data_IF_212318348627
#
_entry.id   IF_212318348627
#
_cell.length_a   1.000
_cell.length_b   1.000
_cell.length_c   1.000
_cell.angle_alpha   90.00
_cell.angle_beta   90.00
_cell.angle_gamma   90.00
#
_symmetry.space_group_name_H-M   'P 1'
#
loop_
_entity.id
_entity.type
_entity.pdbx_description
1 polymer ?
#
# COMPACT_ATOMS: atom_id res chain seq x y z
N UNK A 1 16.09 -20.32 7.83
CA UNK A 1 16.86 -19.77 6.73
C UNK A 1 16.54 -18.13 7.50
N UNK A 2 17.95 -17.68 6.42
CA UNK A 2 18.16 -15.62 6.74
C UNK A 2 16.68 -15.42 5.59
N UNK A 3 16.54 -14.51 5.40
CA UNK A 3 15.49 -14.19 4.71
C UNK A 3 15.60 -12.35 4.84
N UNK A 4 15.63 -12.01 3.85
CA UNK A 4 16.09 -10.21 3.46
C UNK A 4 14.62 -9.99 2.77
N UNK A 5 14.02 -9.21 3.42
CA UNK A 5 12.75 -8.41 3.00
C UNK A 5 12.99 -7.06 2.79
N UNK A 6 12.94 -6.68 1.04
CA UNK A 6 13.55 -5.17 0.58
C UNK A 6 12.09 -4.79 0.36
N UNK A 7 12.04 -3.59 0.49
CA UNK A 7 10.71 -2.63 -0.19
C UNK A 7 11.44 -1.52 -0.46
N UNK A 8 10.68 -0.41 -1.13
CA UNK A 8 11.32 0.91 -1.23
C UNK A 8 11.49 1.70 0.39
N UNK A 9 12.17 2.47 0.13
CA UNK A 9 12.17 3.60 1.61
C UNK A 9 10.60 4.52 1.76
N UNK A 10 10.44 3.51 1.94
CA UNK A 10 8.38 4.44 1.94
C UNK A 10 7.61 3.38 2.79
N UNK A 11 6.66 3.87 3.98
CA UNK A 11 6.22 3.28 5.02
C UNK A 11 4.81 2.37 4.08
N UNK A 12 3.91 3.02 3.07
CA UNK A 12 3.47 2.46 2.45
C UNK A 12 3.68 1.24 1.42
N UNK A 13 5.02 0.69 1.31
CA UNK A 13 5.53 -0.08 0.46
C UNK A 13 5.92 -1.14 1.35
N UNK A 14 6.84 -1.19 2.77
CA UNK A 14 6.86 -1.76 3.53
C UNK A 14 6.22 -2.69 4.19
N UNK A 15 4.73 -1.72 4.99
CA UNK A 15 3.74 -2.37 5.70
C UNK A 15 2.84 -3.90 5.28
N UNK A 16 2.50 -4.02 3.45
CA UNK A 16 2.20 -5.18 3.07
C UNK A 16 2.89 -6.25 3.20
N UNK A 17 4.13 -6.40 3.24
CA UNK A 17 5.19 -7.31 3.38
C UNK A 17 5.44 -7.72 4.76
N UNK A 18 5.06 -7.09 5.52
CA UNK A 18 5.47 -7.64 7.30
C UNK A 18 4.40 -8.84 7.92
N UNK A 19 3.36 -8.82 7.08
CA UNK A 19 2.44 -9.97 7.80
C UNK A 19 3.27 -11.65 7.22
N UNK A 20 3.87 -11.62 5.53
CA UNK A 20 4.65 -12.28 5.59
C UNK A 20 5.83 -12.88 5.92
N UNK A 21 6.70 -11.55 6.42
CA UNK A 21 8.12 -11.71 7.06
C UNK A 21 7.85 -12.01 8.67
N UNK A 22 6.66 -11.31 9.24
CA UNK A 22 6.08 -12.00 10.43
C UNK A 22 5.85 -13.73 10.54
N UNK A 23 5.26 -13.84 9.72
CA UNK A 23 4.71 -15.32 9.42
C UNK A 23 6.04 -16.46 9.05
N UNK A 24 7.08 -16.08 8.73
CA UNK A 24 8.33 -16.44 8.44
C UNK A 24 9.15 -16.43 9.51
N UNK A 25 8.82 -15.61 10.32
CA UNK A 25 9.80 -15.38 11.64
C UNK A 25 9.16 -15.92 12.87
N UNK A 26 7.80 -16.44 12.93
CA UNK A 26 7.06 -17.14 13.79
C UNK A 26 7.58 -18.64 13.70
N UNK A 27 7.75 -18.90 11.88
CA UNK A 27 8.29 -20.20 11.30
C UNK A 27 9.87 -20.79 12.07
N UNK A 28 10.64 -19.92 12.74
CA UNK A 28 11.45 -19.69 13.37
C UNK A 28 12.60 -19.32 11.93
N UNK A 29 12.16 -18.78 10.81
CA UNK A 29 13.47 -18.01 10.20
C UNK A 29 13.98 -16.66 10.96
N UNK A 30 15.56 -16.47 10.34
CA UNK A 30 15.73 -15.19 10.66
C UNK A 30 15.44 -14.56 9.76
N UNK A 31 14.57 -13.44 10.10
CA UNK A 31 13.82 -12.04 8.93
C UNK A 31 14.58 -11.28 9.29
N UNK A 32 14.98 -10.52 8.58
CA UNK A 32 15.44 -8.73 8.87
C UNK A 32 15.02 -8.11 7.09
N UNK A 33 14.49 -6.66 7.43
CA UNK A 33 14.09 -5.96 6.77
C UNK A 33 14.73 -4.80 6.22
N UNK A 34 15.24 -4.31 4.43
CA UNK A 34 15.86 -3.65 4.17
C UNK A 34 14.94 -2.41 3.34
N UNK A 35 15.12 -1.49 4.14
CA UNK A 35 14.48 -0.18 3.96
C UNK A 35 14.84 1.28 4.13
N UNK A 36 13.97 1.98 4.15
CA UNK A 36 14.92 3.68 4.66
C UNK A 36 13.63 4.72 4.97
N UNK A 37 14.19 5.71 5.30
CA UNK A 37 13.00 6.76 5.48
C UNK A 37 12.11 6.91 6.20
N UNK A 38 10.59 6.89 5.95
CA UNK A 38 9.87 6.74 6.88
C UNK A 38 9.03 5.42 7.38
N UNK A 39 9.69 4.02 6.52
CA UNK A 39 9.45 2.86 7.06
C UNK A 39 10.33 2.76 7.85
N UNK A 40 11.42 2.95 8.31
CA UNK A 40 11.77 3.14 9.75
C UNK A 40 10.84 3.33 11.14
N UNK A 41 10.09 3.70 10.88
CA UNK A 41 8.67 4.22 12.07
C UNK A 41 8.02 2.62 12.16
N UNK A 42 8.02 1.65 11.44
CA UNK A 42 7.22 0.37 11.49
C UNK A 42 8.26 -0.55 12.11
N UNK A 43 9.35 0.09 13.22
CA UNK A 43 10.51 -1.02 13.93
C UNK A 43 10.11 -1.65 14.75
N UNK A 44 9.18 -1.38 15.31
CA UNK A 44 8.19 -2.02 16.56
C UNK A 44 7.50 -2.97 16.56
N UNK A 45 7.42 -3.63 15.33
CA UNK A 45 6.54 -4.84 14.51
C UNK A 45 6.78 -5.97 14.54
N UNK A 46 8.58 -6.34 15.48
CA UNK A 46 9.14 -7.25 15.42
C UNK A 46 10.15 -7.80 14.45
N UNK A 47 10.04 -7.37 13.33
CA UNK A 47 11.03 -7.42 12.17
C UNK A 47 11.91 -6.25 12.42
N UNK A 48 13.46 -6.82 12.56
CA UNK A 48 14.29 -5.87 12.34
C UNK A 48 14.47 -5.28 10.99
N UNK A 49 14.56 -3.90 11.07
CA UNK A 49 15.00 -2.96 9.39
C UNK A 49 16.29 -2.33 9.90
N UNK A 50 16.96 -3.01 8.80
CA UNK A 50 17.65 -1.90 8.23
C UNK A 50 17.59 -0.89 7.63
N UNK A 51 18.58 0.52 7.82
CA UNK A 51 18.57 1.70 6.65
C UNK A 51 19.31 1.38 5.54
N UNK A 52 19.21 1.03 4.32
CA UNK A 52 19.92 1.09 3.03
C UNK A 52 20.42 2.34 2.07
N UNK A 53 19.35 3.27 2.78
CA UNK A 53 19.04 4.38 1.92
C UNK A 53 19.42 5.61 3.16
N UNK A 54 20.69 5.66 3.86
CA UNK A 54 20.25 6.70 4.50
C UNK A 54 20.20 8.44 3.82
N UNK A 55 19.58 9.07 4.38
CA UNK A 55 19.13 10.48 3.81
C UNK A 55 18.24 10.69 2.88
N UNK A 56 17.58 9.52 2.36
CA UNK A 56 16.59 9.50 1.52
C UNK A 56 15.61 10.55 1.95
N UNK A 57 15.91 11.08 0.92
CA UNK A 57 14.17 11.68 0.25
C UNK A 57 13.15 11.58 -0.90
N UNK A 58 12.04 11.12 -0.58
CA UNK A 58 11.55 10.99 -1.72
C UNK A 58 10.77 12.03 -2.68
N UNK A 59 10.23 13.24 -2.17
CA UNK A 59 10.19 14.78 -2.64
C UNK A 59 11.11 15.12 -3.49
N UNK A 60 12.53 14.78 -2.61
CA UNK A 60 13.51 15.40 -3.65
C UNK A 60 13.82 14.64 -5.13
N UNK A 61 13.78 13.17 -5.08
CA UNK A 61 13.71 12.45 -6.34
C UNK A 61 12.52 12.75 -7.14
N UNK A 62 10.94 12.82 -6.91
CA UNK A 62 10.09 13.38 -7.35
C UNK A 62 10.16 14.36 -8.38
N UNK A 63 10.42 15.38 -7.09
CA UNK A 63 10.50 16.95 -7.67
C UNK A 63 12.07 17.10 -8.62
N UNK A 64 12.99 16.31 -9.04
CA UNK A 64 14.00 15.94 -9.84
C UNK A 64 13.44 15.48 -11.24
N UNK A 65 12.77 14.42 -11.04
CA UNK A 65 12.03 13.83 -12.29
C UNK A 65 11.31 14.43 -13.25
N UNK A 66 10.13 15.23 -12.28
CA UNK A 66 9.46 15.40 -12.99
C UNK A 66 9.58 17.06 -13.24
N UNK A 67 10.74 17.42 -13.08
CA UNK A 67 11.01 19.02 -13.82
C UNK A 67 12.29 18.53 -14.77
N UNK A 68 12.55 17.39 -14.86
CA UNK A 68 13.80 16.70 -16.25
C UNK A 68 12.37 16.27 -17.60
N UNK A 69 11.18 15.83 -16.67
CA UNK A 69 10.27 15.03 -17.90
C UNK A 69 9.10 16.05 -17.45
N UNK A 70 8.94 17.11 -18.12
CA UNK A 70 7.15 17.73 -18.10
C UNK A 70 5.62 17.17 -18.24
N UNK A 71 6.13 16.97 -19.47
CA UNK A 71 4.78 15.47 -19.61
C UNK A 71 4.53 15.05 -19.21
N UNK A 72 5.64 13.92 -18.27
CA UNK A 72 5.52 13.08 -17.65
C UNK A 72 4.83 13.33 -16.09
N UNK A 73 5.37 14.98 -16.04
CA UNK A 73 4.36 15.64 -14.78
C UNK A 73 3.27 15.83 -15.04
N UNK A 74 2.82 16.62 -16.50
CA UNK A 74 1.57 17.25 -16.58
C UNK A 74 0.88 15.23 -16.50
N UNK A 75 0.93 14.21 -17.32
CA UNK A 75 0.27 13.34 -17.15
C UNK A 75 0.25 12.46 -15.57
N UNK A 76 0.94 12.67 -14.77
CA UNK A 76 1.05 12.18 -13.55
C UNK A 76 -0.09 13.03 -12.51
N UNK A 77 0.09 14.52 -12.71
CA UNK A 77 -0.81 15.37 -12.17
C UNK A 77 -2.31 15.03 -12.28
N UNK A 78 -2.69 14.76 -13.62
CA UNK A 78 -3.77 14.14 -14.22
C UNK A 78 -4.35 12.64 -14.22
N UNK A 79 -3.61 12.12 -13.10
CA UNK A 79 -4.10 10.62 -12.77
C UNK A 79 -3.46 9.19 -14.23
N UNK A 80 -2.77 10.06 -15.09
CA UNK A 80 -2.74 8.96 -16.51
C UNK A 80 -1.32 8.62 -16.21
N UNK A 81 -0.12 9.01 -15.61
CA UNK A 81 1.39 8.86 -15.94
C UNK A 81 1.40 7.34 -15.35
N UNK A 82 0.61 6.58 -14.91
CA UNK A 82 0.45 4.76 -15.17
C UNK A 82 1.78 4.85 -14.73
N UNK A 83 1.68 3.09 -14.99
CA UNK A 83 3.63 2.23 -14.98
C UNK A 83 4.79 3.09 -15.44
N UNK A 84 4.72 4.01 -16.55
CA UNK A 84 5.55 4.55 -17.54
C UNK A 84 6.29 6.04 -16.13
N UNK A 85 5.50 6.10 -15.29
CA UNK A 85 6.04 7.55 -14.32
C UNK A 85 6.49 6.43 -13.19
N UNK A 86 5.79 5.51 -12.54
CA UNK A 86 6.21 4.52 -11.05
C UNK A 86 7.32 4.38 -11.79
N UNK A 87 7.49 3.73 -13.04
CA UNK A 87 8.84 2.56 -13.20
C UNK A 87 10.13 3.89 -12.99
N UNK A 88 9.92 4.85 -13.94
CA UNK A 88 11.20 6.02 -13.88
C UNK A 88 11.32 6.40 -12.54
N UNK A 89 10.24 6.47 -11.69
CA UNK A 89 10.86 7.27 -10.49
C UNK A 89 11.17 6.22 -9.41
N UNK A 90 10.35 5.07 -9.52
CA UNK A 90 11.51 4.27 -8.35
C UNK A 90 12.51 3.12 -9.34
N UNK A 91 12.73 3.87 -10.73
CA UNK A 91 14.55 3.43 -11.22
C UNK A 91 15.08 4.22 -10.40
N UNK A 92 15.02 5.32 -9.97
CA UNK A 92 15.83 6.29 -9.45
C UNK A 92 16.01 6.01 -7.83
N UNK A 93 14.70 5.79 -7.28
CA UNK A 93 14.87 5.52 -5.83
C UNK A 93 15.59 4.00 -5.76
N UNK A 94 15.75 2.88 -6.74
CA UNK A 94 16.26 1.95 -6.78
C UNK A 94 17.86 2.18 -7.08
N UNK A 95 18.23 3.30 -7.39
CA UNK A 95 19.77 4.00 -7.76
C UNK A 95 20.49 4.34 -6.40
N UNK A 96 19.58 5.09 -5.50
CA UNK A 96 19.67 5.30 -4.45
C UNK A 96 19.73 4.09 -3.58
N UNK A 97 18.78 3.11 -3.29
CA UNK A 97 19.06 2.10 -2.57
C UNK A 97 19.84 1.31 -2.80
N UNK A 98 20.21 0.89 -4.31
CA UNK A 98 20.82 -0.54 -4.49
C UNK A 98 22.01 -0.84 -3.75
N UNK A 99 22.90 -0.05 -3.65
CA UNK A 99 24.06 -0.16 -3.00
C UNK A 99 24.06 -0.72 -1.88
N UNK A 100 23.16 -0.15 -0.67
CA UNK A 100 23.27 -0.41 0.53
C UNK A 100 22.30 -1.86 0.73
N UNK A 101 21.58 -1.91 0.05
CA UNK A 101 20.83 -3.35 0.01
C UNK A 101 21.75 -4.51 -0.37
N UNK A 102 22.62 -3.55 -1.63
CA UNK A 102 23.84 -5.38 -1.94
C UNK A 102 24.43 -5.33 -0.62
N UNK A 103 24.91 -4.41 -0.06
CA UNK A 103 26.17 -4.14 1.16
C UNK A 103 25.79 -5.12 2.48
N UNK A 104 24.43 -4.46 2.74
CA UNK A 104 23.36 -5.40 3.57
C UNK A 104 23.66 -6.93 3.01
N UNK A 105 22.92 -7.52 2.11
CA UNK A 105 22.96 -8.57 1.69
C UNK A 105 24.74 -9.21 1.88
N UNK A 106 25.54 -8.44 1.12
CA UNK A 106 27.10 -9.73 1.43
C UNK A 106 27.52 -9.47 2.80
N UNK A 107 26.95 -8.76 4.14
CA UNK A 107 27.45 -9.11 5.04
C UNK A 107 26.35 -9.77 6.03
N UNK A 108 25.39 -9.76 5.79
CA UNK A 108 24.38 -10.46 6.08
C UNK A 108 23.81 -12.35 5.56
N UNK A 109 24.33 -12.10 4.50
CA UNK A 109 24.42 -13.13 3.73
C UNK A 109 22.85 -14.21 3.87
N UNK A 110 21.71 -13.67 3.22
CA UNK A 110 20.52 -14.41 2.61
C UNK A 110 20.57 -14.84 2.40
N UNK A 111 19.74 -16.47 2.55
CA UNK A 111 19.30 -17.69 2.01
C UNK A 111 18.05 -16.96 0.52
N UNK A 112 17.33 -15.95 1.05
CA UNK A 112 16.39 -16.31 0.39
C UNK A 112 15.81 -14.73 0.48
N UNK A 113 16.08 -13.71 -1.03
CA UNK A 113 15.36 -12.24 -1.22
C UNK A 113 13.70 -12.14 -1.30
N UNK A 114 13.15 -11.34 -0.33
CA UNK A 114 11.57 -11.28 -0.89
C UNK A 114 12.09 -9.61 -0.93
N UNK A 115 10.97 -9.32 -2.16
CA UNK A 115 10.82 -7.79 -2.64
C UNK A 115 9.70 -7.35 -3.43
N UNK A 116 9.25 -5.87 -3.27
CA UNK A 116 8.01 -5.58 -3.91
C UNK A 116 8.72 -5.21 -5.12
N UNK A 117 7.53 -5.06 -6.03
CA UNK A 117 8.31 -4.79 -7.34
C UNK A 117 8.80 -3.46 -8.06
N UNK A 118 8.71 -2.94 -6.97
CA UNK A 118 9.56 -0.99 -6.87
C UNK A 118 10.57 -0.93 -6.28
N UNK A 119 10.95 -1.74 -5.41
CA UNK A 119 12.05 -2.48 -4.88
C UNK A 119 13.06 -2.83 -5.22
N UNK A 120 13.11 -3.37 -6.76
CA UNK A 120 13.93 -4.40 -7.43
C UNK A 120 15.64 -4.53 -7.40
N UNK A 121 16.27 -3.54 -6.52
CA UNK A 121 17.31 -3.61 -5.61
C UNK A 121 17.42 -5.01 -4.76
N UNK A 122 16.65 -5.79 -4.33
CA UNK A 122 16.31 -6.60 -3.99
C UNK A 122 16.55 -8.18 -4.70
N UNK A 123 16.12 -8.05 -5.88
CA UNK A 123 16.88 -9.16 -6.99
C UNK A 123 17.66 -8.72 -7.57
N UNK A 124 18.28 -7.32 -7.81
CA UNK A 124 19.79 -7.39 -7.77
C UNK A 124 21.09 -8.08 -7.22
N UNK A 125 20.41 -7.65 -5.60
CA UNK A 125 21.22 -8.31 -4.75
C UNK A 125 20.97 -9.99 -4.49
N UNK A 126 20.06 -10.58 -4.71
CA UNK A 126 19.96 -12.05 -4.91
C UNK A 126 20.48 -12.35 -6.13
N UNK A 127 20.51 -11.48 -7.33
CA UNK A 127 21.50 -12.25 -8.55
C UNK A 127 22.27 -12.13 -8.47
N UNK A 128 23.14 -11.21 -7.48
CA UNK A 128 25.09 -10.99 -7.31
C UNK A 128 25.27 -11.96 -6.21
N UNK A 129 24.10 -12.41 -5.81
CA UNK A 129 24.75 -13.84 -4.72
C UNK A 129 23.97 -15.09 -5.42
N UNK A 130 23.57 -15.33 -6.47
CA UNK A 130 22.73 -16.24 -6.85
C UNK A 130 22.53 -17.24 -5.78
N UNK A 131 21.54 -16.44 -5.22
CA UNK A 131 20.26 -17.10 -4.47
C UNK A 131 19.09 -16.84 -5.21
N UNK A 132 17.53 -17.49 -4.53
CA UNK A 132 16.72 -16.85 -5.19
C UNK A 132 16.29 -15.67 -4.56
N UNK A 133 14.71 -15.17 -5.60
CA UNK A 133 14.29 -13.89 -5.23
C UNK A 133 12.97 -13.95 -5.17
N UNK A 134 12.29 -13.73 -4.40
CA UNK A 134 11.05 -13.97 -4.64
C UNK A 134 10.12 -12.41 -4.79
N UNK A 135 9.21 -12.32 -5.82
CA UNK A 135 8.13 -10.98 -6.09
C UNK A 135 7.14 -11.13 -5.01
N UNK A 136 7.26 -10.36 -4.15
CA UNK A 136 5.71 -10.24 -3.30
C UNK A 136 4.89 -8.53 -3.61
N UNK A 137 3.97 -8.62 -4.32
CA UNK A 137 2.79 -7.52 -4.72
C UNK A 137 2.84 -6.73 -3.61
N UNK A 138 2.46 -5.40 -3.55
CA UNK A 138 1.65 -4.54 -3.04
C UNK A 138 1.08 -3.39 -3.54
N UNK A 139 0.51 -3.85 -4.40
CA UNK A 139 -0.50 -2.80 -5.06
C UNK A 139 -1.46 -3.76 -6.07
N UNK A 140 -2.52 -2.95 -6.28
CA UNK A 140 -3.38 -3.62 -7.50
C UNK A 140 -3.01 -3.68 -8.58
N UNK A 141 -1.85 -3.25 -9.11
CA UNK A 141 -1.08 -3.37 -10.47
C UNK A 141 -0.28 -4.43 -10.00
N UNK A 142 0.34 -5.07 -12.00
CA UNK A 142 0.29 -6.53 -12.44
C UNK A 142 2.21 -6.22 -11.56
N UNK A 143 2.15 -6.98 -10.49
CA UNK A 143 3.58 -7.08 -10.63
C UNK A 143 4.84 -7.68 -10.89
N UNK A 144 5.12 -8.31 -11.89
CA UNK A 144 5.70 -8.66 -12.50
C UNK A 144 5.74 -7.55 -13.80
N UNK A 145 4.65 -6.64 -14.16
CA UNK A 145 4.77 -5.87 -15.21
C UNK A 145 5.25 -4.77 -14.92
N UNK A 146 5.27 -4.00 -13.59
CA UNK A 146 5.55 -3.05 -12.93
C UNK A 146 7.31 -3.05 -12.52
N UNK A 147 7.68 -4.71 -12.16
CA UNK A 147 8.98 -5.02 -11.77
C UNK A 147 9.91 -4.57 -12.81
N UNK A 148 9.07 -5.42 -14.51
CA UNK A 148 10.05 -5.72 -15.81
C UNK A 148 9.88 -4.09 -15.98
N UNK A 149 9.15 -2.96 -15.71
CA UNK A 149 9.11 -1.78 -16.04
C UNK A 149 10.08 -0.71 -15.43
N UNK A 150 10.61 -1.32 -13.93
CA UNK A 150 11.71 -0.43 -13.60
C UNK A 150 13.13 -0.32 -14.07
N UNK A 151 13.46 0.87 -13.67
CA UNK A 151 14.67 1.05 -14.76
C UNK A 151 15.66 0.59 -13.42
N UNK A 152 16.55 -0.38 -14.03
CA UNK A 152 17.66 -0.92 -12.99
C UNK A 152 18.96 -0.80 -13.74
N UNK A 153 19.34 -0.27 -15.35
CA UNK A 153 20.46 -0.05 -16.11
C UNK A 153 22.10 0.43 -14.95
N UNK A 154 21.74 1.56 -14.04
CA UNK A 154 22.46 2.07 -13.73
C UNK A 154 22.73 1.04 -12.60
N UNK A 155 22.35 0.99 -11.43
CA UNK A 155 22.90 0.12 -10.56
C UNK A 155 23.06 -1.61 -11.26
N UNK A 156 22.51 -2.09 -12.09
CA UNK A 156 23.18 -3.60 -12.62
C UNK A 156 24.73 -2.97 -13.07
N UNK A 157 25.05 -2.36 -13.69
CA UNK A 157 26.08 -1.79 -14.15
C UNK A 157 27.53 -1.74 -12.95
N UNK A 158 26.45 -0.85 -12.28
CA UNK A 158 27.61 -1.06 -10.82
C UNK A 158 28.06 -2.10 -10.28
N UNK A 159 27.21 -3.09 -9.85
CA UNK A 159 27.35 -4.47 -9.43
C UNK A 159 27.56 -5.33 -10.55
N UNK A 160 27.82 -5.31 -11.63
CA UNK A 160 28.55 -6.51 -12.63
C UNK A 160 27.35 -7.13 -12.89
N UNK A 161 25.93 -6.96 -12.66
CA UNK A 161 25.42 -8.11 -13.15
C UNK A 161 24.62 -7.51 -14.49
N UNK A 162 24.52 -8.61 -15.27
CA UNK A 162 24.25 -8.14 -16.43
C UNK A 162 22.52 -8.27 -16.88
N UNK A 163 22.01 -8.61 -16.44
CA UNK A 163 20.27 -9.01 -16.32
C UNK A 163 19.60 -9.65 -14.76
N UNK A 164 18.54 -8.98 -14.21
CA UNK A 164 17.94 -9.88 -13.12
C UNK A 164 17.38 -11.08 -13.73
N UNK A 165 17.54 -11.98 -12.89
CA UNK A 165 16.85 -13.56 -13.37
C UNK A 165 15.19 -13.57 -12.94
N UNK A 166 14.22 -13.94 -13.73
CA UNK A 166 13.33 -14.51 -13.14
C UNK A 166 12.67 -14.44 -11.67
N UNK A 167 11.28 -13.73 -11.18
CA UNK A 167 11.47 -14.47 -9.94
C UNK A 167 11.14 -16.43 -9.67
N UNK A 168 11.78 -16.55 -8.49
CA UNK A 168 11.64 -18.05 -8.38
C UNK A 168 9.93 -18.19 -8.14
N UNK A 169 9.22 -17.30 -7.57
CA UNK A 169 8.21 -17.40 -6.92
C UNK A 169 7.35 -15.53 -7.26
N UNK A 170 6.49 -15.65 -7.34
CA UNK A 170 5.54 -14.25 -7.75
C UNK A 170 4.11 -14.55 -6.51
N UNK A 171 3.97 -13.90 -5.74
CA UNK A 171 3.26 -13.63 -4.34
C UNK A 171 1.95 -12.23 -5.15
N UNK A 172 0.88 -13.14 -5.08
CA UNK A 172 0.00 -12.29 -5.51
C UNK A 172 -0.97 -11.98 -4.62
N UNK A 173 -1.53 -10.55 -4.00
CA UNK A 173 -2.21 -10.50 -3.40
C UNK A 173 -3.40 -9.67 -3.16
N UNK A 174 -4.05 -9.33 -4.43
CA UNK A 174 -5.16 -8.44 -5.06
C UNK A 174 -5.86 -9.29 -5.55
N UNK A 175 -7.02 -9.98 -4.88
CA UNK A 175 -8.16 -10.46 -5.67
C UNK A 175 -8.58 -10.48 -6.88
N UNK A 176 -8.72 -11.97 -7.49
CA UNK A 176 -8.99 -12.28 -8.68
C UNK A 176 -9.99 -11.36 -9.24
N UNK A 177 -11.31 -10.95 -8.44
CA UNK A 177 -12.80 -10.43 -8.97
C UNK A 177 -12.29 -8.92 -9.27
N UNK A 178 -11.28 -8.26 -8.68
CA UNK A 178 -10.83 -7.01 -8.36
C UNK A 178 -10.38 -6.87 -9.61
N UNK A 179 -8.97 -7.73 -10.09
CA UNK A 179 -7.77 -7.09 -10.56
C UNK A 179 -7.94 -8.55 -12.44
N UNK A 180 -8.40 -9.59 -12.31
CA UNK A 180 -8.64 -10.66 -13.10
C UNK A 180 -7.27 -11.18 -12.56
N UNK A 181 -7.68 -12.49 -13.18
CA UNK A 181 -6.93 -13.88 -13.03
C UNK A 181 -5.00 -13.43 -13.17
N UNK A 182 -3.91 -13.49 -11.88
CA UNK A 182 -2.62 -13.26 -12.26
C UNK A 182 -2.20 -14.69 -12.02
N UNK A 183 -0.72 -15.09 -12.73
CA UNK A 183 0.11 -15.85 -12.65
C UNK A 183 0.90 -15.52 -11.67
N UNK A 184 0.81 -16.83 -10.59
CA UNK A 184 1.38 -16.77 -9.37
C UNK A 184 0.89 -17.73 -8.12
N UNK A 185 1.76 -17.44 -7.02
CA UNK A 185 0.83 -18.04 -6.04
C UNK A 185 0.08 -16.85 -5.23
N UNK A 186 -1.39 -17.30 -4.75
CA UNK A 186 -2.47 -16.36 -4.51
C UNK A 186 -2.05 -16.33 -2.97
N UNK A 187 -1.90 -15.26 -1.71
CA UNK A 187 -2.01 -14.88 -0.68
C UNK A 187 -2.66 -13.94 -0.34
N UNK A 188 -3.02 -13.99 0.94
CA UNK A 188 -4.24 -13.19 1.52
C UNK A 188 -3.82 -12.09 1.93
N UNK A 189 -3.78 -11.07 1.48
CA UNK A 189 -3.57 -9.85 1.75
C UNK A 189 -3.85 -9.34 3.54
N UNK A 190 -3.08 -9.56 4.19
CA UNK A 190 -3.33 -9.09 5.61
C UNK A 190 -2.94 -7.69 6.16
N UNK A 191 -4.01 -6.70 6.36
CA UNK A 191 -3.46 -4.96 6.05
C UNK A 191 -2.81 -5.14 7.21
N UNK A 192 -1.99 -4.10 7.08
CA UNK A 192 -1.03 -3.92 8.64
C UNK A 192 -0.71 -2.52 8.68
N UNK A 193 -1.76 -1.69 10.11
CA UNK A 193 -1.59 -0.66 10.30
C UNK A 193 -0.67 -0.14 11.01
N UNK A 194 0.65 -0.97 11.66
CA UNK A 194 1.02 -0.22 13.06
C UNK A 194 0.25 -0.81 14.14
N UNK A 195 1.09 -0.44 15.05
CA UNK A 195 0.35 -0.70 16.89
C UNK A 195 -0.31 0.65 17.17
N UNK A 196 -0.80 1.07 18.10
CA UNK A 196 -1.67 1.92 18.66
C UNK A 196 -2.86 1.94 19.54
N UNK A 197 -3.06 2.77 20.42
CA UNK A 197 -4.11 2.61 21.48
C UNK A 197 -5.34 3.36 20.33
N UNK A 198 -6.41 2.29 20.64
CA UNK A 198 -7.94 2.99 20.20
C UNK A 198 -8.95 3.38 21.07
N UNK A 199 -9.00 4.65 20.95
CA UNK A 199 -9.81 5.27 22.03
C UNK A 199 -11.02 4.54 22.33
N UNK A 200 -11.73 4.37 23.20
CA UNK A 200 -13.00 3.30 23.50
C UNK A 200 -14.31 3.61 22.58
N UNK A 201 -14.40 4.88 22.65
CA UNK A 201 -15.68 5.41 21.84
C UNK A 201 -15.50 4.99 20.63
N UNK A 202 -14.82 4.66 19.62
CA UNK A 202 -13.65 4.60 18.11
C UNK A 202 -14.20 2.97 18.24
N UNK A 203 -13.66 2.30 19.57
CA UNK A 203 -13.67 1.04 19.41
C UNK A 203 -15.14 0.43 19.50
N UNK A 204 -16.01 1.10 19.78
CA UNK A 204 -17.50 0.71 20.14
C UNK A 204 -18.43 1.07 18.94
N UNK A 205 -19.47 -0.12 18.79
CA UNK A 205 -20.46 -0.03 17.60
C UNK A 205 -21.15 1.29 17.96
N UNK A 206 -21.12 2.27 16.84
CA UNK A 206 -21.83 3.43 17.00
C UNK A 206 -23.26 3.12 16.96
N UNK A 207 -24.06 4.23 17.18
CA UNK A 207 -25.11 4.28 17.13
C UNK A 207 -25.84 4.65 15.54
N UNK A 208 -25.12 5.48 15.17
CA UNK A 208 -25.38 5.46 13.61
C UNK A 208 -24.11 4.97 12.85
N UNK A 209 -24.43 4.73 11.27
CA UNK A 209 -24.09 4.18 10.38
C UNK A 209 -22.27 4.93 10.44
N UNK A 210 -21.11 4.65 10.48
CA UNK A 210 -19.83 5.18 11.18
C UNK A 210 -19.48 5.40 9.24
N UNK A 211 -19.29 6.25 9.17
CA UNK A 211 -18.43 6.31 7.77
C UNK A 211 -16.35 7.03 8.01
N UNK A 212 -15.22 6.27 8.33
CA UNK A 212 -13.89 5.99 8.58
C UNK A 212 -13.71 7.11 7.03
N UNK A 213 -12.95 8.38 7.41
CA UNK A 213 -12.11 9.46 6.72
C UNK A 213 -10.57 9.61 6.56
N UNK A 214 -9.84 8.79 5.52
CA UNK A 214 -8.61 8.82 5.95
C UNK A 214 -8.04 9.42 4.48
N UNK A 215 -6.29 9.98 5.55
CA UNK A 215 -5.76 10.84 4.08
C UNK A 215 -4.60 9.85 3.79
N UNK A 216 -3.59 10.25 3.02
CA UNK A 216 -2.33 9.57 2.51
C UNK A 216 -1.39 9.96 3.66
N UNK A 217 -0.19 8.97 3.85
CA UNK A 217 0.55 9.25 4.77
C UNK A 217 1.80 9.82 4.57
N UNK A 218 1.74 9.91 2.88
CA UNK A 218 2.94 10.85 2.09
C UNK A 218 2.19 11.49 1.81
N UNK A 219 3.38 12.77 1.67
CA UNK A 219 2.55 14.25 1.24
C UNK A 219 2.94 14.33 -0.19
N UNK A 220 2.25 14.86 -0.97
CA UNK A 220 2.34 14.60 -2.35
C UNK A 220 0.87 15.84 -3.10
N UNK A 221 1.30 15.67 -4.20
CA UNK A 221 -0.17 16.01 -5.11
C UNK A 221 -0.76 15.34 -5.20
N UNK A 222 -2.25 16.09 -4.78
CA UNK A 222 -3.54 15.26 -4.73
C UNK A 222 -4.22 16.04 -3.42
N UNK A 223 -5.87 16.25 -3.67
CA UNK A 223 -6.52 17.27 -2.79
C UNK A 223 -7.02 15.94 -1.76
N UNK A 224 -7.24 16.28 -0.69
CA UNK A 224 -7.62 15.60 0.65
C UNK A 224 -9.35 15.50 0.55
N UNK A 225 -9.99 14.25 0.45
CA UNK A 225 -11.35 13.91 0.71
C UNK A 225 -12.03 15.04 1.81
N UNK A 226 -11.46 14.97 2.99
CA UNK A 226 -11.60 15.71 4.49
C UNK A 226 -12.60 16.93 3.88
N UNK A 227 -12.24 17.71 3.19
CA UNK A 227 -13.04 19.26 3.10
C UNK A 227 -14.31 19.10 2.39
N UNK A 228 -14.23 18.58 1.78
CA UNK A 228 -15.64 17.78 0.98
C UNK A 228 -16.28 17.36 1.66
N UNK A 229 -15.95 16.20 2.54
CA UNK A 229 -16.65 15.43 3.44
C UNK A 229 -17.34 16.12 4.47
N UNK A 230 -16.77 16.92 4.84
CA UNK A 230 -17.14 18.11 6.23
C UNK A 230 -17.89 19.21 5.42
N UNK A 231 -18.12 19.06 4.56
CA UNK A 231 -18.59 20.31 3.73
C UNK A 231 -20.12 19.43 3.66
N UNK A 232 -20.53 18.73 3.35
CA UNK A 232 -21.36 17.51 2.99
C UNK A 232 -22.02 16.43 4.31
N UNK A 233 -21.35 16.64 5.66
CA UNK A 233 -21.92 15.68 6.65
C UNK A 233 -23.13 16.23 7.26
N UNK A 234 -23.49 17.72 7.44
CA UNK A 234 -24.41 17.90 8.00
C UNK A 234 -25.94 16.81 7.43
N UNK A 235 -26.02 16.89 6.30
CA UNK A 235 -26.63 16.32 5.24
C UNK A 235 -27.14 14.68 4.93
N UNK A 236 -25.83 13.86 5.99
CA UNK A 236 -26.04 12.89 6.29
C UNK A 236 -26.00 12.17 7.68
N UNK A 237 -26.95 10.75 7.54
CA UNK A 237 -27.38 10.51 8.85
C UNK A 237 -26.40 9.35 9.01
N UNK A 238 -24.87 9.62 9.39
CA UNK A 238 -24.00 8.96 9.61
C UNK A 238 -22.84 9.90 10.84
N UNK A 239 -22.12 8.99 11.31
CA UNK A 239 -21.43 9.37 12.25
C UNK A 239 -20.22 9.62 11.69
N UNK A 240 -19.12 10.77 11.15
CA UNK A 240 -18.16 11.01 10.37
C UNK A 240 -16.89 11.25 10.84
N UNK A 241 -15.57 10.06 10.80
CA UNK A 241 -14.63 10.22 11.62
C UNK A 241 -13.91 10.61 10.72
N UNK A 242 -12.79 12.06 11.01
CA UNK A 242 -11.74 12.02 10.21
C UNK A 242 -10.27 11.65 10.93
N UNK A 243 -9.75 10.86 10.32
CA UNK A 243 -7.77 10.23 10.85
C UNK A 243 -7.33 11.50 10.54
N UNK A 244 -6.65 12.12 11.52
CA UNK A 244 -5.30 12.76 10.90
C UNK A 244 -5.90 13.93 10.04
N UNK A 245 -6.68 14.47 10.54
CA UNK A 245 -7.17 16.22 9.47
C UNK A 245 -6.17 16.80 9.52
N UNK A 246 -5.43 17.42 8.73
CA UNK A 246 -4.55 18.63 8.37
C UNK A 246 -4.83 19.66 8.97
N UNK A 247 -3.99 20.60 9.32
CA UNK A 247 -4.30 22.26 10.12
C UNK A 247 -5.59 22.83 9.71
N UNK A 248 -5.72 23.10 8.56
CA UNK A 248 -6.70 23.51 7.55
C UNK A 248 -7.91 23.13 7.73
N UNK A 249 -7.71 21.60 7.83
CA UNK A 249 -9.47 21.16 7.96
C UNK A 249 -9.49 21.02 9.52
N UNK A 250 -8.65 20.84 10.59
CA UNK A 250 -9.42 20.63 11.67
C UNK A 250 -9.40 21.84 12.26
N UNK A 251 -8.89 23.65 11.98
CA UNK A 251 -9.59 24.22 12.51
C UNK A 251 -11.16 25.03 11.93
N UNK A 252 -11.92 23.73 10.60
CA UNK A 252 -12.65 24.36 10.41
C UNK A 252 -13.67 23.59 11.98
N UNK A 253 -15.60 24.70 11.65
CA UNK A 253 -16.57 24.40 12.17
C UNK A 253 -16.81 23.08 11.80
N UNK A 254 -16.91 22.30 12.80
CA UNK A 254 -17.36 21.17 12.40
C UNK A 254 -19.10 20.43 12.99
N UNK A 255 -19.44 20.31 11.35
CA UNK A 255 -20.98 19.51 12.06
C UNK A 255 -20.83 18.66 13.26
N UNK A 256 -22.23 18.43 14.08
CA UNK A 256 -22.19 17.74 15.06
C UNK A 256 -21.87 16.35 15.08
N UNK A 257 -22.19 15.71 13.83
CA UNK A 257 -21.86 14.39 13.50
C UNK A 257 -20.24 14.22 12.58
N UNK A 258 -19.54 15.32 13.23
CA UNK A 258 -17.75 14.80 13.03
C UNK A 258 -17.18 15.16 14.10
N UNK A 259 -16.20 13.83 13.80
CA UNK A 259 -15.58 13.46 15.23
C UNK A 259 -14.26 13.49 14.30
N UNK A 260 -12.69 13.60 15.19
CA UNK A 260 -12.03 13.81 14.81
C UNK A 260 -10.72 13.06 15.76
N UNK A 261 -9.72 12.27 15.38
CA UNK A 261 -8.99 11.58 15.64
C UNK A 261 -7.40 11.81 14.95
N UNK A 262 -6.56 11.17 16.23
CA UNK A 262 -5.02 11.70 15.56
C UNK A 262 -4.39 10.32 14.96
N UNK A 263 -3.58 9.55 15.17
CA UNK A 263 -3.06 8.43 14.91
C UNK A 263 -4.19 7.38 15.54
N UNK A 264 -4.25 6.43 14.78
CA UNK A 264 -5.13 4.85 14.99
C UNK A 264 -5.05 3.80 14.52
N UNK A 265 -4.57 2.82 14.94
CA UNK A 265 -4.39 1.84 13.94
C UNK A 265 -5.66 1.32 13.04
N UNK A 266 -5.89 2.34 12.01
CA UNK A 266 -7.29 1.80 10.92
C UNK A 266 -7.85 0.67 10.77
N UNK A 267 -7.49 -0.57 10.99
CA UNK A 267 -7.46 -1.64 10.60
C UNK A 267 -8.22 -2.23 12.00
N UNK A 268 -7.82 -1.88 13.17
CA UNK A 268 -8.45 -2.32 14.11
C UNK A 268 -9.90 -1.73 14.60
N UNK A 269 -10.20 -0.56 13.81
CA UNK A 269 -11.85 0.35 14.00
C UNK A 269 -12.28 0.45 12.76
N UNK A 270 -12.04 -0.25 11.49
CA UNK A 270 -12.80 -0.71 10.59
C UNK A 270 -14.18 -1.71 10.24
N UNK A 271 -13.67 -2.38 11.82
CA UNK A 271 -14.50 -3.30 11.68
C UNK A 271 -16.25 -2.69 12.45
N UNK A 272 -15.90 -2.07 13.31
CA UNK A 272 -17.16 -0.69 13.83
C UNK A 272 -17.52 0.31 12.74
N UNK A 273 -17.04 0.20 11.29
CA UNK A 273 -17.72 1.31 10.25
C UNK A 273 -18.39 0.59 9.09
N UNK A 274 -19.56 1.21 8.57
CA UNK A 274 -20.32 1.17 7.43
C UNK A 274 -19.62 1.07 6.23
N UNK A 275 -18.42 2.25 5.93
CA UNK A 275 -18.09 2.57 5.13
C UNK A 275 -16.43 3.46 4.88
N UNK A 276 -15.78 3.41 4.00
CA UNK A 276 -14.29 4.31 4.25
C UNK A 276 -14.27 5.37 3.29
N UNK A 277 -13.74 6.48 3.12
CA UNK A 277 -13.43 7.41 2.30
C UNK A 277 -11.70 7.71 2.31
N UNK A 278 -11.09 7.55 1.11
CA UNK A 278 -9.73 7.27 1.18
C UNK A 278 -9.36 7.80 -0.18
N UNK A 279 -7.96 8.44 0.07
CA UNK A 279 -7.14 8.20 -1.36
C UNK A 279 -6.57 7.68 -2.33
N UNK A 280 -6.90 6.41 -2.35
CA UNK A 280 -6.87 5.43 -3.20
C UNK A 280 -5.26 4.36 -3.12
N UNK A 281 -5.00 4.93 -2.01
CA UNK A 281 -3.54 3.93 -1.78
C UNK A 281 -4.02 2.49 -1.72
N UNK A 282 -3.33 1.91 -2.26
CA UNK A 282 -3.32 0.64 -1.78
C UNK A 282 -3.36 -0.47 -0.68
N UNK A 283 -2.99 0.04 0.18
CA UNK A 283 -3.11 -0.11 1.96
C UNK A 283 -4.58 0.09 2.29
N UNK A 284 -4.79 1.03 1.80
CA UNK A 284 -6.63 1.91 2.23
C UNK A 284 -7.51 0.25 1.80
N UNK A 285 -7.11 0.69 0.20
CA UNK A 285 -7.90 -0.20 -0.55
C UNK A 285 -8.23 -1.54 -0.28
N UNK A 286 -7.25 -2.25 0.26
CA UNK A 286 -7.09 -3.74 0.71
C UNK A 286 -7.60 -3.44 2.21
N UNK A 287 -7.59 -2.80 2.83
CA UNK A 287 -7.81 -2.27 4.58
C UNK A 287 -9.16 -2.62 4.26
N UNK A 288 -9.76 -1.83 2.95
CA UNK A 288 -11.40 -2.00 3.11
C UNK A 288 -12.45 -3.16 2.58
N UNK A 289 -11.44 -3.58 1.40
CA UNK A 289 -11.33 -4.77 1.31
C UNK A 289 -11.93 -6.41 2.22
N UNK A 290 -10.80 -6.19 3.09
CA UNK A 290 -10.37 -6.91 4.28
C UNK A 290 -11.54 -7.21 5.12
N UNK A 291 -12.34 -5.94 5.71
CA UNK A 291 -13.16 -5.55 6.28
C UNK A 291 -14.19 -5.88 5.88
N UNK A 292 -14.52 -5.77 4.49
CA UNK A 292 -15.79 -6.07 3.40
C UNK A 292 -16.78 -4.72 3.57
N UNK A 293 -16.25 -3.50 3.39
CA UNK A 293 -16.74 -2.23 3.49
C UNK A 293 -16.71 -1.22 2.19
N UNK A 294 -18.21 -1.20 1.92
CA UNK A 294 -18.48 -0.39 0.17
C UNK A 294 -16.81 0.99 0.86
N UNK A 295 -16.56 1.40 -0.33
CA UNK A 295 -15.28 2.13 0.23
C UNK A 295 -15.60 3.70 -0.93
N UNK A 296 -15.58 5.29 -1.13
CA UNK A 296 -15.17 5.50 -2.18
C UNK A 296 -14.25 5.92 -2.03
N UNK A 297 -13.28 6.04 -3.18
CA UNK A 297 -11.89 6.01 -3.35
C UNK A 297 -11.61 7.88 -4.31
N UNK A 298 -10.68 8.59 -3.77
CA UNK A 298 -10.26 9.68 -4.72
C UNK A 298 -9.46 9.19 -5.38
N UNK A 299 -10.06 9.60 -6.69
CA UNK A 299 -8.46 9.63 -7.74
C UNK A 299 -7.37 10.56 -7.96
N UNK A 300 -6.37 9.70 -8.32
CA UNK A 300 -5.51 10.87 -8.01
C UNK A 300 -4.06 10.29 -9.09
N UNK A 301 -2.62 10.91 -8.48
CA UNK A 301 -1.44 10.53 -9.00
C UNK A 301 -0.77 9.11 -8.51
N UNK A 302 0.04 8.70 -9.18
CA UNK A 302 0.47 7.29 -8.84
C UNK A 302 -0.19 6.11 -9.29
N UNK A 303 -0.84 5.24 -8.15
CA UNK A 303 -1.92 4.02 -8.51
C UNK A 303 -3.48 4.51 -7.89
N UNK A 304 -3.43 5.73 -7.80
CA UNK A 304 -5.08 6.15 -6.98
C UNK A 304 -6.13 6.03 -7.95
N UNK A 305 -5.55 6.38 -9.20
CA UNK A 305 -6.41 6.48 -10.01
C UNK A 305 -6.81 4.83 -10.87
N UNK A 306 -6.07 4.59 -11.10
CA UNK A 306 -6.42 2.82 -11.00
C UNK A 306 -6.96 2.23 -9.85
N UNK A 307 -6.79 2.20 -8.80
CA UNK A 307 -7.29 1.38 -7.94
C UNK A 307 -8.69 1.89 -7.50
N UNK A 308 -8.88 2.88 -7.66
CA UNK A 308 -10.41 3.85 -7.65
C UNK A 308 -11.18 3.19 -8.69
N UNK A 309 -10.18 3.31 -10.16
CA UNK A 309 -11.52 2.62 -11.20
C UNK A 309 -11.78 0.95 -11.32
N UNK A 310 -10.63 0.27 -10.30
CA UNK A 310 -10.69 -1.09 -10.16
C UNK A 310 -11.88 -1.56 -8.88
N UNK A 311 -11.99 -0.40 -7.68
CA UNK A 311 -13.22 -0.89 -6.78
C UNK A 311 -14.20 -0.16 -7.39
N UNK A 312 -14.60 0.86 -8.36
CA UNK A 312 -15.54 0.61 -9.08
C UNK A 312 -16.44 0.05 -9.92
N UNK A 313 -15.09 -0.28 -10.65
CA UNK A 313 -15.85 -1.54 -11.34
C UNK A 313 -15.83 -2.89 -11.52
N UNK A 314 -15.60 -3.21 -9.85
CA UNK A 314 -16.07 -4.39 -8.93
C UNK A 314 -17.02 -4.00 -8.25
N UNK A 315 -17.69 -2.56 -8.48
CA UNK A 315 -18.81 -2.65 -7.69
C UNK A 315 -18.84 -2.46 -6.25
N UNK A 316 -17.78 -2.46 -5.74
CA UNK A 316 -17.35 -2.41 -4.17
C UNK A 316 -17.18 -1.40 -3.49
N UNK A 317 -17.91 0.09 -4.50
CA UNK A 317 -17.07 1.60 -3.92
C UNK A 317 -17.50 2.29 -5.20
N UNK A 318 -16.78 3.79 -4.88
CA UNK A 318 -17.61 4.50 -5.41
C UNK A 318 -16.04 5.46 -5.84
N UNK A 319 -15.98 5.88 -7.42
CA UNK A 319 -14.40 6.80 -7.57
C UNK A 319 -15.00 8.12 -7.78
N UNK A 320 -14.51 8.93 -6.63
CA UNK A 320 -15.21 10.25 -6.77
C UNK A 320 -14.04 11.33 -6.60
N UNK A 321 -13.56 12.32 -7.69
CA UNK A 321 -12.76 13.35 -7.36
C UNK A 321 -13.02 14.11 -6.05
N UNK A 322 -11.97 14.39 -5.16
CA UNK A 322 -11.98 14.26 -3.71
C UNK A 322 -12.69 15.76 -3.61
N UNK A 323 -12.69 16.85 -4.69
CA UNK A 323 -13.43 18.24 -4.39
C UNK A 323 -15.22 18.06 -4.87
N UNK A 324 -15.66 16.95 -5.13
CA UNK A 324 -16.92 16.50 -5.98
C UNK A 324 -17.87 15.78 -5.16
N UNK A 325 -16.99 15.25 -4.08
CA UNK A 325 -17.92 14.29 -3.12
C UNK A 325 -19.05 15.11 -2.72
N UNK A 326 -20.05 14.71 -2.50
CA UNK A 326 -21.43 15.24 -2.17
C UNK A 326 -21.72 14.43 -0.96
N UNK A 327 -23.17 15.08 -0.33
CA UNK A 327 -24.20 14.33 0.33
C UNK A 327 -24.78 12.73 -0.09
N UNK A 328 -25.00 13.04 -0.99
CA UNK A 328 -25.64 12.03 -1.72
C UNK A 328 -24.73 10.94 -1.91
N UNK A 329 -23.23 10.96 -2.72
CA UNK A 329 -21.97 10.12 -2.64
C UNK A 329 -21.83 9.07 -0.85
N UNK A 330 -22.21 10.33 -0.22
CA UNK A 330 -22.00 9.27 1.19
C UNK A 330 -23.14 8.70 2.12
N UNK A 331 -24.38 9.14 1.57
CA UNK A 331 -25.63 8.40 2.02
C UNK A 331 -25.48 7.03 1.02
N UNK A 332 -25.08 7.26 -0.48
CA UNK A 332 -25.05 6.03 -1.42
C UNK A 332 -24.43 5.30 -1.03
N UNK A 333 -22.94 5.13 -0.38
CA UNK A 333 -21.58 4.81 0.06
C UNK A 333 -22.34 3.69 1.26
N UNK A 334 -23.74 4.07 2.14
CA UNK A 334 -24.01 3.24 3.34
C UNK A 334 -25.47 2.84 3.00
N UNK A 335 -26.07 3.68 2.16
CA UNK A 335 -27.47 2.64 2.02
C UNK A 335 -27.76 1.78 0.62
N UNK A 336 -26.49 1.79 -0.36
CA UNK A 336 -26.37 1.28 -1.57
C UNK A 336 -25.90 -0.81 -0.95
N UNK A 337 -27.33 -1.68 -0.99
CA UNK A 337 -27.11 -2.74 -0.58
C UNK A 337 -26.50 -3.40 -1.76
N UNK A 338 -26.68 -3.18 -2.94
CA UNK A 338 -25.41 -4.24 -3.74
C UNK A 338 -24.00 -3.76 -3.52
N UNK A 339 -23.53 -2.67 -3.51
CA UNK A 339 -22.16 -1.95 -3.10
C UNK A 339 -21.71 -3.06 -1.71
N UNK A 340 -22.04 -2.82 -1.07
CA UNK A 340 -22.19 -3.43 0.68
C UNK A 340 -21.96 -5.02 0.33
N UNK A 341 -22.95 -5.65 -0.70
CA UNK A 341 -22.83 -7.23 -0.95
C UNK A 341 -21.46 -7.71 -1.65
N UNK A 342 -21.12 -6.49 -2.49
CA UNK A 342 -19.78 -6.95 -3.84
C UNK A 342 -18.43 -6.65 -2.39
N UNK A 343 -18.55 -5.69 -2.00
CA UNK A 343 -17.78 -5.83 -1.00
C UNK A 343 -17.60 -6.73 0.24
N UNK A 344 -18.70 -7.58 0.73
CA UNK A 344 -18.17 -8.72 1.50
C UNK A 344 -18.08 -10.14 0.43
N UNK A 345 -18.33 -9.99 -0.78
CA UNK A 345 -18.38 -10.98 -1.62
C UNK A 345 -16.23 -10.85 -2.00
N UNK A 346 -15.96 -9.83 -1.93
CA UNK A 346 -14.35 -9.60 -2.05
C UNK A 346 -13.82 -9.84 -0.55
N UNK A 347 -14.11 -9.74 0.53
CA UNK A 347 -13.35 -10.31 1.23
C UNK A 347 -13.99 -11.29 2.05
N UNK A 348 -14.54 -12.30 1.71
CA UNK A 348 -14.84 -13.70 1.70
C UNK A 348 -14.15 -14.21 0.73
N UNK A 349 -13.69 -13.73 -0.47
CA UNK A 349 -12.79 -13.95 -1.86
C UNK A 349 -11.17 -13.89 -0.87
N UNK A 350 -10.99 -13.10 -0.52
CA UNK A 350 -9.69 -12.88 0.42
C UNK A 350 -9.48 -13.64 1.44
N UNK A 351 -10.53 -14.16 2.37
CA UNK A 351 -10.46 -14.80 3.16
C UNK A 351 -10.51 -16.14 3.08
N UNK A 352 -10.44 -16.68 1.78
CA UNK A 352 -9.97 -18.01 0.75
C UNK A 352 -8.63 -18.02 0.45
N UNK A 353 -8.13 -16.92 0.05
CA UNK A 353 -6.64 -16.87 -0.24
C UNK A 353 -5.95 -17.86 1.03
N UNK A 354 -4.96 -18.66 0.56
CA UNK A 354 -3.76 -18.85 1.67
C UNK A 354 -3.21 -17.79 2.46
N UNK A 355 -3.36 -17.93 3.65
CA UNK A 355 -2.87 -16.92 4.57
C UNK A 355 -0.93 -16.95 4.38
N UNK A 356 -0.66 -16.08 4.83
CA UNK A 356 1.02 -15.92 4.75
C UNK A 356 1.96 -16.87 5.62
N UNK A 357 1.09 -17.68 6.34
CA UNK A 357 2.14 -18.82 7.08
C UNK A 357 1.72 -19.80 6.45
N UNK A 358 0.58 -20.04 4.94
CA UNK A 358 0.08 -21.34 4.57
C UNK A 358 1.37 -21.32 3.27
N UNK A 359 1.76 -20.08 3.25
CA UNK A 359 2.80 -20.04 1.89
C UNK A 359 4.49 -20.79 2.86
N UNK A 360 4.68 -20.34 3.67
CA UNK A 360 6.04 -20.46 4.49
C UNK A 360 6.68 -21.86 3.96
N UNK A 361 5.98 -23.60 3.89
CA UNK A 361 6.61 -24.18 3.33
C UNK A 361 6.83 -24.24 1.86
N UNK A 362 6.15 -23.94 1.07
CA UNK A 362 6.71 -23.28 -0.34
C UNK A 362 8.02 -22.72 -0.28
N UNK A 363 8.18 -21.53 0.16
CA UNK A 363 9.41 -20.91 0.05
C UNK A 363 10.50 -21.48 0.93
N UNK A 364 10.46 -22.32 1.64
CA UNK A 364 11.15 -23.26 1.93
C UNK A 364 11.87 -24.23 1.17
N UNK A 365 10.98 -24.54 0.31
CA UNK A 365 11.03 -25.90 -0.73
C UNK A 365 11.74 -24.84 -2.20
N UNK A 366 11.84 -23.19 -1.90
CA UNK A 366 12.72 -22.83 -3.34
C UNK A 366 14.38 -23.26 -3.44
N UNK A 367 14.71 -23.46 -4.73
CA UNK A 367 16.33 -23.84 -4.91
C UNK A 367 16.92 -23.31 -4.39
#
# INVERSE_FOLDING_TARGET
>A
MRILVVSAPLLGHLLPLLPLAQALRDAGHDVLAASGADALSARNNGIGIEDVAPGFEFDRIARRIMLRHPLLARAELAGNGGIRTVSRLFGAVNDEMADGVVALADRWKPDLVIHEPLAAAGALAAAKRGIPAVLHENTLFDGPEVFGATRMAAPLARHGVSALPPAAATLTIAPPSVVGARDGLPMRCEPFSGDGEVPDWLAEKPERPRILVSRSTVNGPGASPMPAVVAAAAEVDAEIVLVRPDAKTASRAMPENVRTVDWVPINAILPTCAAVVHHGGAGSVFGAFAAGLPQLVTPGPGDRKFNAEQVATRGAGLAVPAKRITAADLTRLITDEAMTAAAAEVREEMKAMPSPADLVPHLESLP
#
